data_IF_190802028713
#
_entry.id   IF_190802028713
#
_cell.length_a   1.000
_cell.length_b   1.000
_cell.length_c   1.000
_cell.angle_alpha   90.00
_cell.angle_beta   90.00
_cell.angle_gamma   90.00
#
_symmetry.space_group_name_H-M   'P 1'
#
loop_
_entity.id
_entity.type
_entity.pdbx_description
1 polymer ?
#
# COMPACT_ATOMS: atom_id res chain seq x y z
N UNK A 1 -14.60 -27.12 -5.56
CA UNK A 1 -12.99 -26.50 -5.82
C UNK A 1 -12.55 -27.21 -7.24
N UNK A 2 -12.21 -26.32 -8.10
CA UNK A 2 -11.51 -27.21 -9.30
C UNK A 2 -10.71 -27.58 -9.12
N UNK A 3 -10.16 -28.97 -9.72
CA UNK A 3 -9.02 -29.73 -9.46
C UNK A 3 -8.11 -29.36 -10.64
N UNK A 4 -8.53 -28.62 -11.88
CA UNK A 4 -7.53 -28.24 -12.59
C UNK A 4 -8.25 -26.99 -13.22
N UNK A 5 -6.90 -26.38 -13.61
CA UNK A 5 -7.01 -24.95 -14.10
C UNK A 5 -5.86 -24.95 -15.54
N UNK A 6 -6.70 -24.17 -16.18
CA UNK A 6 -5.49 -23.80 -17.74
C UNK A 6 -5.11 -21.98 -17.57
N UNK A 7 -3.59 -22.17 -17.48
CA UNK A 7 -3.50 -20.71 -17.78
C UNK A 7 -2.64 -20.61 -19.12
N UNK A 8 -2.93 -19.37 -20.15
CA UNK A 8 -2.89 -19.02 -21.39
C UNK A 8 -1.44 -17.77 -21.03
N UNK A 9 -0.24 -18.38 -20.99
CA UNK A 9 0.68 -17.09 -21.15
C UNK A 9 1.03 -16.49 -22.54
N UNK A 10 0.95 -14.94 -23.06
CA UNK A 10 1.01 -14.81 -24.38
C UNK A 10 2.81 -14.64 -23.95
N UNK A 11 3.59 -15.12 -25.63
CA UNK A 11 5.02 -14.68 -25.89
C UNK A 11 5.49 -13.22 -25.95
N UNK A 12 6.22 -12.51 -25.32
CA UNK A 12 7.06 -11.31 -25.65
C UNK A 12 6.86 -11.06 -27.37
N UNK A 13 6.86 -9.76 -28.11
CA UNK A 13 6.55 -9.61 -29.04
C UNK A 13 7.75 -10.14 -29.70
N UNK A 14 9.18 -9.54 -29.14
CA UNK A 14 10.40 -9.78 -29.40
C UNK A 14 10.58 -11.28 -29.88
N UNK A 15 10.05 -12.31 -29.06
CA UNK A 15 10.56 -13.15 -29.08
C UNK A 15 9.91 -14.10 -30.07
N UNK A 16 8.09 -13.72 -30.16
CA UNK A 16 7.52 -13.69 -31.53
C UNK A 16 8.56 -13.88 -32.75
N UNK A 17 9.11 -12.56 -33.03
CA UNK A 17 9.61 -12.41 -33.86
C UNK A 17 11.21 -12.69 -34.30
N UNK A 18 11.73 -13.15 -33.19
CA UNK A 18 12.87 -13.95 -32.95
C UNK A 18 12.75 -15.39 -33.30
N UNK A 19 11.32 -15.83 -33.38
CA UNK A 19 11.04 -17.47 -33.33
C UNK A 19 10.95 -17.68 -34.71
N UNK A 20 10.56 -16.16 -35.44
CA UNK A 20 9.68 -16.42 -36.64
C UNK A 20 10.90 -16.07 -37.77
N UNK A 21 12.11 -15.45 -36.93
CA UNK A 21 13.00 -15.01 -38.10
C UNK A 21 14.10 -16.82 -37.68
N UNK A 22 14.23 -17.04 -36.85
CA UNK A 22 15.27 -18.20 -36.83
C UNK A 22 14.56 -19.42 -37.89
N UNK A 23 12.86 -19.18 -37.72
CA UNK A 23 12.54 -20.52 -38.41
C UNK A 23 12.54 -19.97 -40.08
N UNK A 24 12.73 -18.92 -40.89
CA UNK A 24 12.92 -18.41 -41.87
C UNK A 24 14.74 -18.46 -42.05
N UNK A 25 15.46 -18.97 -41.23
CA UNK A 25 16.67 -19.18 -41.85
C UNK A 25 17.37 -20.88 -41.91
N UNK A 26 16.17 -21.58 -41.16
CA UNK A 26 15.91 -22.70 -41.21
C UNK A 26 17.72 -23.21 -40.20
N UNK A 27 18.30 -24.66 -41.12
CA UNK A 27 19.31 -25.24 -39.74
C UNK A 27 20.82 -24.73 -40.56
N UNK A 28 20.23 -23.37 -41.37
CA UNK A 28 22.29 -22.90 -41.70
C UNK A 28 22.92 -22.43 -40.68
N UNK A 29 24.15 -23.11 -39.97
CA UNK A 29 24.85 -22.51 -38.93
C UNK A 29 25.32 -21.52 -39.27
N UNK A 30 25.71 -20.52 -40.46
CA UNK A 30 26.70 -19.87 -41.08
C UNK A 30 25.20 -18.56 -40.94
N UNK A 31 23.89 -18.69 -41.04
CA UNK A 31 23.07 -17.60 -40.98
C UNK A 31 22.69 -17.41 -39.52
N UNK A 32 22.51 -18.64 -38.67
CA UNK A 32 21.90 -18.26 -37.32
C UNK A 32 22.92 -17.92 -36.44
N UNK A 33 24.66 -17.69 -36.78
CA UNK A 33 25.21 -17.27 -35.86
C UNK A 33 25.19 -15.60 -36.23
N UNK A 34 24.81 -15.17 -37.39
CA UNK A 34 24.95 -13.96 -37.87
C UNK A 34 23.08 -13.40 -37.33
N UNK A 35 22.52 -14.12 -36.88
CA UNK A 35 21.37 -13.54 -36.34
C UNK A 35 21.09 -12.60 -35.51
N UNK A 36 20.67 -11.56 -35.18
CA UNK A 36 20.20 -10.84 -34.35
C UNK A 36 19.66 -10.69 -33.93
N UNK A 37 19.64 -10.93 -32.96
CA UNK A 37 18.17 -11.17 -31.71
C UNK A 37 17.61 -9.84 -31.28
N UNK A 38 16.21 -9.48 -31.70
CA UNK A 38 15.52 -8.07 -31.30
C UNK A 38 15.71 -8.87 -29.49
N UNK A 39 15.52 -7.13 -28.48
CA UNK A 39 15.84 -7.19 -27.54
C UNK A 39 13.98 -6.75 -27.39
N UNK A 40 13.25 -6.62 -25.74
CA UNK A 40 12.25 -6.15 -24.65
C UNK A 40 12.53 -4.69 -25.38
N UNK A 41 11.56 -4.18 -25.44
CA UNK A 41 11.77 -2.59 -25.37
C UNK A 41 11.61 -1.84 -24.11
N UNK A 42 12.21 -0.93 -24.16
CA UNK A 42 12.31 -0.53 -22.51
C UNK A 42 11.02 -0.58 -21.81
N UNK A 43 10.80 -0.98 -20.99
CA UNK A 43 9.62 -0.96 -19.64
C UNK A 43 9.14 -2.32 -20.23
N UNK A 44 9.56 -3.04 -20.99
CA UNK A 44 7.72 -4.45 -21.43
C UNK A 44 9.05 -5.65 -20.75
N UNK A 45 7.90 -6.34 -19.83
CA UNK A 45 8.49 -7.34 -19.09
C UNK A 45 8.96 -8.28 -20.26
N UNK A 46 10.15 -8.86 -20.19
CA UNK A 46 10.70 -9.94 -20.84
C UNK A 46 11.03 -11.27 -20.24
N UNK A 47 10.67 -12.34 -21.33
CA UNK A 47 10.85 -13.52 -20.85
C UNK A 47 11.28 -14.64 -21.82
N UNK A 48 12.28 -15.20 -21.81
CA UNK A 48 12.65 -16.34 -22.97
C UNK A 48 12.05 -18.05 -23.13
N UNK A 49 11.71 -18.45 -24.05
CA UNK A 49 11.72 -19.71 -24.05
C UNK A 49 11.79 -20.80 -22.56
N UNK A 50 13.24 -20.44 -22.77
CA UNK A 50 14.26 -21.02 -21.64
C UNK A 50 13.34 -20.88 -20.09
N UNK A 51 13.01 -19.41 -20.16
CA UNK A 51 12.63 -19.39 -18.90
C UNK A 51 11.33 -19.70 -18.47
N UNK A 52 10.35 -20.16 -19.53
CA UNK A 52 9.03 -20.05 -19.34
C UNK A 52 9.10 -21.81 -19.27
N UNK A 53 9.75 -22.78 -19.90
CA UNK A 53 10.60 -23.97 -19.47
C UNK A 53 10.51 -24.04 -17.90
N UNK A 54 11.97 -23.20 -17.74
CA UNK A 54 12.25 -23.84 -16.11
C UNK A 54 11.04 -23.04 -14.95
N UNK A 55 10.21 -22.16 -15.40
CA UNK A 55 9.52 -21.88 -14.18
C UNK A 55 7.86 -22.67 -14.39
N UNK A 56 7.94 -23.76 -15.78
CA UNK A 56 6.69 -24.54 -15.73
C UNK A 56 6.86 -25.93 -15.12
N UNK A 57 8.28 -26.15 -15.17
CA UNK A 57 9.10 -27.26 -14.38
C UNK A 57 9.32 -27.50 -13.26
N UNK A 58 9.43 -25.78 -12.65
CA UNK A 58 9.69 -25.71 -11.39
C UNK A 58 8.64 -26.33 -10.29
N UNK A 59 9.25 -26.29 -8.93
CA UNK A 59 8.18 -26.82 -7.93
C UNK A 59 7.28 -25.80 -7.58
N UNK A 60 6.09 -25.72 -7.27
CA UNK A 60 5.68 -24.51 -6.95
C UNK A 60 6.03 -24.04 -5.23
N UNK A 61 5.92 -22.30 -5.68
CA UNK A 61 6.97 -22.08 -4.44
C UNK A 61 5.69 -22.00 -3.14
N UNK A 62 5.69 -22.34 -2.27
CA UNK A 62 5.15 -22.07 -0.58
C UNK A 62 4.43 -21.23 -0.53
N UNK A 63 2.98 -20.77 -0.91
CA UNK A 63 2.27 -19.47 -0.57
C UNK A 63 2.56 -19.35 0.75
N UNK A 64 3.00 -17.51 0.98
CA UNK A 64 3.23 -17.22 2.18
C UNK A 64 2.39 -16.05 2.25
N UNK A 65 1.61 -16.09 3.21
CA UNK A 65 0.61 -15.58 3.59
C UNK A 65 0.96 -13.59 4.65
N UNK A 66 0.49 -12.92 3.57
CA UNK A 66 1.08 -11.43 4.13
C UNK A 66 0.29 -10.66 5.10
N UNK A 67 -0.81 -11.97 5.33
CA UNK A 67 -2.41 -11.57 6.26
C UNK A 67 -1.63 -10.53 7.56
N UNK A 68 -2.24 -9.33 8.15
CA UNK A 68 -1.95 -9.05 8.97
C UNK A 68 -3.45 -8.59 9.68
N UNK A 69 -3.15 -8.69 10.85
CA UNK A 69 -4.77 -8.54 11.93
C UNK A 69 -4.89 -6.92 12.23
N UNK A 70 -6.13 -6.52 11.72
CA UNK A 70 -6.30 -5.11 11.87
C UNK A 70 -7.80 -4.76 12.84
N UNK A 71 -8.14 -3.90 13.22
CA UNK A 71 -9.37 -3.40 13.70
C UNK A 71 -10.42 -3.83 12.62
N UNK A 72 -10.31 -3.10 11.27
CA UNK A 72 -11.14 -3.24 9.96
C UNK A 72 -11.02 -4.50 9.99
N UNK A 73 -10.42 -5.24 10.13
CA UNK A 73 -10.62 -6.66 9.47
C UNK A 73 -11.30 -7.23 10.77
N UNK A 74 -11.14 -7.40 12.01
CA UNK A 74 -12.09 -7.25 13.30
C UNK A 74 -13.57 -7.03 12.83
N UNK A 75 -13.44 -5.60 12.72
CA UNK A 75 -14.96 -4.86 12.42
C UNK A 75 -15.68 -6.12 11.65
N UNK A 76 -14.79 -6.18 10.29
CA UNK A 76 -15.78 -6.47 9.05
C UNK A 76 -15.89 -8.22 9.57
N UNK A 77 -15.42 -8.82 10.57
CA UNK A 77 -15.69 -10.63 10.38
C UNK A 77 -16.81 -10.38 11.80
N UNK A 78 -16.98 -9.19 13.01
CA UNK A 78 -17.97 -9.14 13.80
C UNK A 78 -18.94 -8.48 13.04
N UNK A 79 -18.78 -7.92 11.86
CA UNK A 79 -20.49 -7.35 11.12
C UNK A 79 -21.24 -8.25 10.69
N UNK A 80 -19.88 -9.81 10.13
CA UNK A 80 -20.63 -10.78 9.95
C UNK A 80 -21.75 -11.89 10.35
N UNK A 81 -23.22 -12.26 9.59
CA UNK A 81 -24.24 -12.98 10.39
C UNK A 81 -23.31 -14.17 10.83
N UNK A 82 -23.80 -14.59 11.92
CA UNK A 82 -23.06 -15.52 13.06
C UNK A 82 -22.53 -15.46 14.05
N UNK A 83 -21.60 -16.44 14.59
CA UNK A 83 -20.58 -16.12 15.41
C UNK A 83 -19.42 -15.98 14.92
N UNK A 84 -18.60 -14.20 15.20
CA UNK A 84 -17.92 -13.70 15.06
C UNK A 84 -16.68 -14.41 15.41
N UNK A 85 -16.76 -15.08 16.73
CA UNK A 85 -15.45 -15.84 17.66
C UNK A 85 -14.96 -16.79 16.13
N UNK A 86 -15.70 -17.75 15.65
CA UNK A 86 -15.85 -18.91 14.87
C UNK A 86 -15.28 -18.43 13.56
N UNK A 87 -15.64 -17.75 13.35
CA UNK A 87 -15.06 -17.02 12.00
C UNK A 87 -13.82 -16.14 12.02
N UNK A 88 -13.15 -15.40 13.13
CA UNK A 88 -12.12 -15.73 13.45
C UNK A 88 -11.12 -16.47 13.20
N UNK A 89 -12.02 -17.29 14.54
CA UNK A 89 -10.63 -18.01 14.65
C UNK A 89 -10.46 -19.26 13.61
N UNK A 90 -10.95 -19.15 12.38
CA UNK A 90 -10.85 -19.87 10.91
C UNK A 90 -9.90 -19.11 10.21
N UNK A 91 -9.89 -17.71 10.25
CA UNK A 91 -9.53 -17.12 9.65
C UNK A 91 -7.85 -17.14 10.31
N UNK A 92 -7.74 -17.35 10.93
CA UNK A 92 -6.48 -17.24 12.06
C UNK A 92 -5.60 -18.53 11.96
N UNK A 93 -6.49 -19.37 11.83
CA UNK A 93 -5.84 -20.63 11.97
C UNK A 93 -5.78 -21.41 10.52
N UNK A 94 -6.68 -21.32 9.80
CA UNK A 94 -6.80 -22.19 8.56
C UNK A 94 -6.18 -21.46 7.38
N UNK A 95 -4.82 -20.50 7.43
CA UNK A 95 -4.09 -19.73 6.49
C UNK A 95 -2.65 -20.87 6.36
N UNK A 96 -1.64 -20.39 5.79
CA UNK A 96 -0.68 -20.48 5.51
C UNK A 96 0.45 -19.97 6.15
N UNK A 97 0.36 -19.27 7.28
CA UNK A 97 1.29 -19.12 7.86
C UNK A 97 1.47 -20.37 9.48
N UNK A 98 3.16 -19.84 9.72
CA UNK A 98 3.28 -20.95 10.90
C UNK A 98 2.80 -20.77 11.77
N UNK A 99 2.69 -21.70 12.95
CA UNK A 99 2.22 -21.84 14.66
C UNK A 99 2.50 -20.87 14.61
N UNK A 100 3.93 -20.05 14.92
CA UNK A 100 4.10 -19.38 15.71
C UNK A 100 3.38 -17.64 15.11
N UNK A 101 3.47 -17.36 14.46
CA UNK A 101 2.68 -16.08 14.05
C UNK A 101 1.34 -16.32 13.84
N UNK A 102 1.07 -17.92 13.69
CA UNK A 102 -0.53 -17.44 13.73
C UNK A 102 -1.02 -17.46 15.50
N UNK A 103 0.15 -17.49 16.32
CA UNK A 103 -0.28 -17.56 18.05
C UNK A 103 -0.15 -15.92 18.36
N UNK A 104 0.97 -15.41 17.19
CA UNK A 104 0.97 -13.74 17.43
C UNK A 104 0.07 -13.34 17.01
N UNK A 105 -0.51 -13.40 15.80
CA UNK A 105 -1.57 -13.00 15.48
C UNK A 105 -2.84 -13.12 16.34
N UNK A 106 -3.09 -14.04 16.92
CA UNK A 106 -4.64 -14.69 18.07
C UNK A 106 -4.36 -13.78 18.89
N UNK A 107 -3.31 -13.28 19.28
CA UNK A 107 -3.07 -12.83 20.74
C UNK A 107 -2.86 -11.02 20.49
N UNK A 108 -2.58 -10.58 19.24
CA UNK A 108 -2.47 -9.23 18.72
C UNK A 108 -4.70 -9.15 18.03
N UNK A 109 -5.23 -10.06 18.24
CA UNK A 109 -6.96 -10.45 17.60
C UNK A 109 -7.48 -9.80 18.84
N UNK A 110 -7.08 -10.79 20.06
CA UNK A 110 -7.88 -10.48 21.40
C UNK A 110 -7.26 -9.05 21.63
N UNK A 111 -6.29 -8.71 21.68
CA UNK A 111 -5.76 -7.28 22.31
C UNK A 111 -6.34 -6.23 21.50
N UNK A 112 -6.68 -5.92 20.82
CA UNK A 112 -7.35 -5.84 19.45
C UNK A 112 -8.97 -5.16 19.66
N UNK A 113 -9.49 -6.61 20.38
CA UNK A 113 -10.67 -7.19 20.30
C UNK A 113 -11.20 -6.29 21.97
N UNK A 114 -10.47 -6.43 22.83
CA UNK A 114 -10.53 -5.42 23.88
C UNK A 114 -10.81 -4.28 23.96
N UNK A 115 -9.87 -3.98 23.38
CA UNK A 115 -9.88 -2.13 22.59
C UNK A 115 -11.16 -1.84 22.16
N UNK A 116 -11.60 -2.75 21.22
CA UNK A 116 -13.18 -2.38 20.51
C UNK A 116 -14.04 -2.82 21.38
N UNK A 117 -13.96 -3.27 22.63
CA UNK A 117 -15.01 -3.52 23.81
C UNK A 117 -14.77 -2.29 24.66
N UNK A 118 -14.00 -2.27 25.43
CA UNK A 118 -13.55 -1.08 26.09
C UNK A 118 -14.13 0.34 25.61
N UNK A 119 -13.66 0.98 24.34
CA UNK A 119 -13.61 1.91 23.79
C UNK A 119 -15.51 1.70 22.81
N UNK A 120 -16.54 0.83 23.62
CA UNK A 120 -17.68 0.92 23.36
C UNK A 120 -18.28 0.55 21.83
N UNK A 121 -16.80 0.41 20.93
CA UNK A 121 -17.20 -0.30 19.61
C UNK A 121 -18.03 -1.12 19.12
N UNK A 122 -17.87 -2.20 20.04
CA UNK A 122 -18.08 -3.44 19.89
C UNK A 122 -18.99 -3.43 21.64
N UNK A 123 -19.91 -4.15 21.57
CA UNK A 123 -21.05 -4.61 22.62
C UNK A 123 -21.55 -5.84 22.87
N UNK A 124 -21.08 -6.63 23.96
CA UNK A 124 -21.83 -7.73 24.03
C UNK A 124 -23.08 -7.97 23.86
N UNK A 125 -23.63 -8.97 23.64
CA UNK A 125 -25.43 -8.67 22.79
C UNK A 125 -25.99 -9.14 24.20
N UNK A 126 -27.02 -9.04 25.09
CA UNK A 126 -27.49 -8.73 26.15
C UNK A 126 -28.67 -10.02 26.60
N UNK A 127 -29.30 -10.40 25.36
CA UNK A 127 -29.65 -11.73 25.16
C UNK A 127 -28.79 -12.81 24.72
N UNK A 128 -27.91 -13.30 25.09
CA UNK A 128 -26.61 -14.13 23.82
C UNK A 128 -26.29 -13.57 23.18
N UNK A 129 -27.63 -13.98 22.09
CA UNK A 129 -27.43 -13.57 20.74
C UNK A 129 -28.02 -12.87 20.32
N UNK A 130 -27.69 -11.99 19.13
CA UNK A 130 -28.64 -10.64 18.53
C UNK A 130 -29.32 -11.88 17.44
N UNK A 131 -30.18 -10.70 17.03
CA UNK A 131 -31.01 -10.97 15.86
C UNK A 131 -30.47 -11.74 14.18
N UNK A 132 -29.05 -11.78 14.42
CA UNK A 132 -28.13 -12.40 13.28
C UNK A 132 -27.10 -13.25 14.04
N UNK A 133 -27.65 -14.14 14.80
CA UNK A 133 -26.88 -14.89 16.24
C UNK A 133 -25.16 -14.36 16.04
N UNK A 134 -25.10 -13.36 16.30
CA UNK A 134 -23.55 -12.96 16.64
C UNK A 134 -24.05 -12.41 18.67
N UNK A 135 -22.89 -13.17 19.08
CA UNK A 135 -22.64 -12.64 20.67
C UNK A 135 -22.39 -11.08 20.86
N UNK A 136 -21.44 -10.83 20.08
CA UNK A 136 -20.93 -9.06 20.39
C UNK A 136 -21.12 -8.48 19.13
N UNK A 137 -21.67 -7.60 18.89
CA UNK A 137 -21.95 -6.77 17.66
C UNK A 137 -21.98 -5.38 17.87
N UNK A 138 -21.89 -4.81 16.74
CA UNK A 138 -20.66 -3.17 16.47
C UNK A 138 -21.96 -2.12 17.04
N UNK A 139 -22.06 -1.36 17.65
CA UNK A 139 -22.89 -0.18 18.51
C UNK A 139 -23.33 0.99 17.39
N UNK A 140 -22.57 1.08 16.15
CA UNK A 140 -23.34 1.32 14.87
C UNK A 140 -22.95 0.20 13.71
N UNK A 141 -24.16 0.23 12.86
CA UNK A 141 -24.05 -0.53 11.58
C UNK A 141 -22.63 0.13 10.30
N UNK A 142 -21.70 -0.27 10.03
CA UNK A 142 -20.45 0.49 9.52
C UNK A 142 -21.26 0.67 8.02
N UNK A 143 -20.94 2.19 7.54
CA UNK A 143 -21.57 1.99 6.00
C UNK A 143 -20.97 0.88 5.23
N UNK A 144 -21.53 0.71 4.46
CA UNK A 144 -21.52 -0.29 3.47
C UNK A 144 -19.75 0.10 2.71
N UNK A 145 -19.22 1.02 2.30
CA UNK A 145 -18.26 2.05 1.81
C UNK A 145 -17.18 1.91 3.42
N UNK A 146 -17.19 1.96 4.33
CA UNK A 146 -16.20 1.51 5.58
C UNK A 146 -15.59 0.23 4.77
N UNK A 147 -15.42 -0.06 3.84
CA UNK A 147 -14.11 -0.58 3.18
C UNK A 147 -12.34 0.40 3.70
N UNK A 148 -12.90 1.26 4.27
CA UNK A 148 -11.94 1.83 5.23
C UNK A 148 -11.02 0.75 5.92
N UNK A 149 -10.43 0.15 5.14
CA UNK A 149 -9.29 -0.81 6.08
C UNK A 149 -7.95 -0.08 6.59
N UNK A 150 -7.98 1.06 6.75
CA UNK A 150 -7.52 1.82 7.43
C UNK A 150 -7.59 1.76 8.85
N UNK A 151 -6.44 1.16 9.27
CA UNK A 151 -6.41 1.38 11.00
C UNK A 151 -6.87 2.58 12.14
N UNK A 152 -5.88 3.31 11.25
CA UNK A 152 -6.20 4.83 11.43
C UNK A 152 -7.33 5.36 11.24
N UNK A 153 -8.38 5.12 10.52
CA UNK A 153 -9.57 6.27 9.89
C UNK A 153 -10.37 6.67 11.30
N UNK A 154 -10.52 6.23 12.43
CA UNK A 154 -11.01 6.91 13.84
C UNK A 154 -10.06 8.16 14.39
N UNK A 155 -8.78 7.69 13.93
CA UNK A 155 -7.39 8.90 14.20
C UNK A 155 -7.87 10.00 13.04
N UNK A 156 -8.24 9.92 12.33
CA UNK A 156 -8.32 10.82 10.90
C UNK A 156 -9.22 11.40 11.20
N UNK A 157 -10.42 10.79 11.58
CA UNK A 157 -12.03 11.33 12.01
C UNK A 157 -11.71 12.22 13.23
N UNK A 158 -11.03 12.14 13.83
CA UNK A 158 -10.80 13.11 15.29
C UNK A 158 -10.15 13.96 14.76
N UNK A 159 -9.04 14.24 13.72
CA UNK A 159 -7.59 15.01 13.62
C UNK A 159 -8.27 15.82 13.00
N UNK A 160 -9.65 15.83 11.85
CA UNK A 160 -10.05 16.46 11.48
C UNK A 160 -11.06 17.83 12.21
N UNK A 161 -11.40 17.64 13.28
CA UNK A 161 -12.06 18.62 14.10
C UNK A 161 -10.62 19.99 14.73
N UNK A 162 -9.62 19.47 14.37
CA UNK A 162 -8.31 20.48 14.95
C UNK A 162 -8.21 21.31 13.62
N UNK A 163 -9.02 20.97 12.22
CA UNK A 163 -8.60 21.80 11.50
C UNK A 163 -9.04 23.17 11.43
N UNK A 164 -8.82 24.27 10.74
CA UNK A 164 -9.61 25.76 11.25
C UNK A 164 -10.51 25.73 9.48
N UNK A 165 -11.67 25.04 9.91
CA UNK A 165 -12.48 25.30 8.57
C UNK A 165 -13.06 26.30 7.51
N UNK A 166 -12.27 27.97 8.15
CA UNK A 166 -11.90 29.03 7.32
C UNK A 166 -10.87 29.22 6.77
N UNK A 167 -9.38 27.96 7.22
CA UNK A 167 -8.60 28.39 6.58
C UNK A 167 -8.60 28.24 4.49
N UNK A 168 -8.01 28.97 3.78
CA UNK A 168 -7.92 29.03 2.83
C UNK A 168 -7.02 27.30 2.44
N UNK A 169 -6.73 26.52 3.27
CA UNK A 169 -5.68 25.62 2.62
C UNK A 169 -7.15 24.72 3.57
N UNK A 170 -7.78 24.77 3.91
CA UNK A 170 -8.58 23.93 4.61
C UNK A 170 -8.86 22.45 3.66
N UNK A 171 -9.04 22.55 2.35
CA UNK A 171 -9.21 21.10 1.89
C UNK A 171 -7.93 20.20 1.11
N UNK A 172 -6.97 21.35 1.13
CA UNK A 172 -5.78 20.90 0.99
C UNK A 172 -5.48 19.84 2.37
N UNK A 173 -5.47 20.67 3.46
CA UNK A 173 -5.12 20.00 4.59
C UNK A 173 -6.14 18.44 5.76
N UNK A 174 -7.55 18.89 5.19
CA UNK A 174 -8.22 17.42 4.88
C UNK A 174 -7.07 16.38 4.04
N UNK A 175 -6.94 16.57 3.00
CA UNK A 175 -6.36 15.72 2.68
C UNK A 175 -5.04 15.31 3.11
N UNK A 176 -4.08 16.14 3.74
CA UNK A 176 -2.73 15.82 4.12
C UNK A 176 -3.12 14.91 5.69
N UNK A 177 -4.68 15.13 6.05
CA UNK A 177 -5.10 14.13 6.98
C UNK A 177 -5.35 12.74 7.02
N UNK A 178 -6.00 12.54 5.34
CA UNK A 178 -6.28 11.57 4.83
C UNK A 178 -5.28 10.41 4.41
N UNK A 179 -4.16 11.45 3.72
CA UNK A 179 -2.68 10.64 3.27
C UNK A 179 -2.09 10.28 4.47
N UNK A 180 -1.81 10.58 5.64
CA UNK A 180 -0.93 10.56 6.65
C UNK A 180 -1.50 9.53 7.20
N UNK A 181 -2.33 8.83 6.88
CA UNK A 181 -3.10 7.76 7.55
C UNK A 181 -3.01 6.20 6.52
N UNK A 182 -2.90 6.57 4.76
CA UNK A 182 -2.74 5.69 3.53
C UNK A 182 -0.92 5.28 3.85
N UNK A 183 -0.89 4.11 3.19
CA UNK A 183 0.17 3.11 2.94
C UNK A 183 1.40 4.13 1.98
N UNK A 184 2.61 3.95 2.25
CA UNK A 184 3.54 4.99 1.32
C UNK A 184 3.33 4.12 -0.22
N UNK A 185 3.63 5.24 -1.14
CA UNK A 185 3.70 4.71 -2.34
C UNK A 185 5.39 5.39 -2.66
N UNK A 186 6.15 4.66 -1.97
CA UNK A 186 7.67 4.69 -1.58
C UNK A 186 8.14 5.03 -3.23
N UNK A 187 7.96 5.03 -4.03
CA UNK A 187 8.32 5.54 -5.40
C UNK A 187 8.19 6.55 -5.55
N UNK A 188 6.96 7.29 -5.71
CA UNK A 188 6.43 8.64 -5.63
C UNK A 188 7.57 9.30 -4.50
N UNK A 189 7.70 8.74 -3.20
CA UNK A 189 7.95 9.63 -1.98
C UNK A 189 9.64 10.06 -2.39
N UNK A 190 10.00 9.00 -3.05
CA UNK A 190 11.74 9.38 -3.32
C UNK A 190 11.70 9.83 -4.30
N UNK A 191 11.30 9.83 -5.12
CA UNK A 191 10.88 10.84 -6.40
C UNK A 191 10.83 12.53 -5.97
N UNK A 192 9.90 12.57 -5.07
CA UNK A 192 9.62 13.98 -4.67
C UNK A 192 11.18 14.46 -3.54
N UNK A 193 11.23 13.60 -2.78
CA UNK A 193 12.83 13.93 -2.55
C UNK A 193 14.00 14.04 -2.69
N UNK A 194 14.15 13.49 -4.32
CA UNK A 194 14.82 13.42 -4.96
C UNK A 194 14.99 14.61 -5.53
N UNK A 195 13.84 14.65 -5.77
CA UNK A 195 13.55 16.80 -6.54
C UNK A 195 13.69 17.58 -5.71
N UNK A 196 13.42 17.69 -4.43
CA UNK A 196 13.71 18.35 -3.16
C UNK A 196 15.22 18.74 -3.27
N UNK A 197 15.91 17.99 -2.63
CA UNK A 197 17.26 17.77 -2.17
C UNK A 197 17.91 18.26 -3.71
N UNK A 198 17.57 17.79 -4.97
CA UNK A 198 18.50 18.53 -6.13
C UNK A 198 17.91 20.27 -6.44
N UNK A 199 17.31 21.14 -5.91
CA UNK A 199 16.13 21.74 -5.91
C UNK A 199 17.00 22.79 -4.82
N UNK A 200 17.42 22.20 -3.82
CA UNK A 200 17.91 22.54 -2.20
C UNK A 200 19.72 22.66 -3.06
N UNK A 201 20.20 21.95 -3.86
CA UNK A 201 21.47 21.66 -3.83
C UNK A 201 21.50 22.55 -4.87
N UNK A 202 21.06 23.06 -5.75
CA UNK A 202 20.91 24.13 -6.98
C UNK A 202 21.03 25.32 -6.17
N UNK A 203 20.10 25.78 -5.39
CA UNK A 203 19.96 27.15 -4.66
C UNK A 203 21.03 27.44 -3.69
N UNK A 204 21.41 26.45 -3.10
CA UNK A 204 22.78 26.34 -2.41
C UNK A 204 24.34 26.66 -3.11
N UNK A 205 23.90 26.18 -4.34
CA UNK A 205 25.48 26.02 -5.10
C UNK A 205 25.15 27.68 -5.87
N UNK A 206 23.94 28.34 -6.29
CA UNK A 206 24.04 29.55 -6.61
C UNK A 206 24.57 30.72 -5.06
N UNK A 207 23.97 30.19 -4.04
CA UNK A 207 24.24 31.30 -2.96
C UNK A 207 26.05 30.65 -2.65
N UNK A 208 26.82 30.01 -3.40
CA UNK A 208 28.45 30.11 -3.26
C UNK A 208 28.81 28.82 -2.20
N UNK A 209 27.69 28.44 -1.66
CA UNK A 209 28.15 27.09 -0.50
C UNK A 209 28.90 26.03 -1.16
N UNK A 210 29.65 25.43 -0.22
CA UNK A 210 30.87 24.46 -0.34
C UNK A 210 30.40 23.55 -0.69
N UNK A 211 30.61 22.13 -1.28
CA UNK A 211 30.37 21.05 -2.17
C UNK A 211 29.97 20.34 -0.08
N UNK A 212 31.11 20.05 0.55
CA UNK A 212 30.74 19.27 1.38
C UNK A 212 30.12 20.09 2.56
N UNK A 213 29.71 21.20 2.67
CA UNK A 213 28.48 21.50 3.72
C UNK A 213 26.67 21.30 2.71
N UNK A 214 27.15 21.73 1.42
CA UNK A 214 25.56 21.49 0.86
C UNK A 214 25.06 20.04 0.85
N UNK A 215 26.25 19.67 0.89
CA UNK A 215 25.88 17.38 0.89
C UNK A 215 25.26 17.41 2.36
N UNK A 216 25.86 17.51 3.32
CA UNK A 216 25.73 18.08 4.95
C UNK A 216 23.90 18.48 4.78
N UNK A 217 23.47 19.32 4.24
CA UNK A 217 22.49 20.14 4.11
C UNK A 217 21.56 19.47 3.79
N UNK A 218 21.37 18.73 2.37
CA UNK A 218 20.72 17.93 1.78
C UNK A 218 20.22 16.44 2.48
N UNK A 219 21.44 15.97 3.47
CA UNK A 219 21.07 14.71 3.98
C UNK A 219 19.66 14.84 4.74
N UNK A 220 19.47 15.45 5.34
CA UNK A 220 18.33 15.70 6.17
C UNK A 220 16.84 15.88 5.52
N UNK A 221 16.96 16.03 4.20
CA UNK A 221 15.55 16.89 3.51
C UNK A 221 15.23 15.38 3.36
N UNK A 222 13.62 15.29 3.36
CA UNK A 222 12.95 14.28 2.77
C UNK A 222 12.37 14.62 2.24
N UNK A 223 10.61 13.83 1.68
CA UNK A 223 9.56 14.27 1.12
C UNK A 223 8.78 15.38 2.14
N UNK A 224 7.60 16.00 1.28
CA UNK A 224 6.83 17.03 1.76
C UNK A 224 5.93 16.29 3.13
N UNK A 225 5.71 16.61 4.08
CA UNK A 225 4.93 16.23 5.33
C UNK A 225 4.24 17.33 5.64
N UNK A 226 3.60 18.02 4.54
CA UNK A 226 2.35 19.00 5.27
C UNK A 226 1.63 18.48 6.92
N UNK A 227 1.23 19.81 7.71
CA UNK A 227 0.94 19.36 8.99
C UNK A 227 1.59 17.91 9.90
N UNK A 228 2.60 18.00 9.49
CA UNK A 228 3.78 17.28 10.49
C UNK A 228 3.46 17.18 12.01
N UNK A 229 4.09 18.10 12.37
CA UNK A 229 3.14 18.30 13.91
C UNK A 229 2.38 18.41 14.62
N UNK A 230 1.58 18.74 13.76
CA UNK A 230 0.12 19.23 14.31
C UNK A 230 -0.28 17.50 14.35
N UNK A 231 -0.07 16.41 13.13
CA UNK A 231 -0.43 15.53 12.94
C UNK A 231 0.19 14.25 14.33
N UNK A 232 1.34 14.76 14.46
CA UNK A 232 2.11 14.08 15.48
C UNK A 232 1.26 14.22 16.64
N UNK A 233 1.48 15.36 16.88
CA UNK A 233 0.75 15.70 18.52
C UNK A 233 -0.72 15.09 18.45
N UNK A 234 -1.48 15.36 17.86
CA UNK A 234 -2.77 14.79 17.42
C UNK A 234 -2.96 13.65 17.57
N UNK A 235 -1.89 12.62 16.99
CA UNK A 235 -1.49 11.07 17.30
C UNK A 235 -1.56 10.54 18.45
N UNK A 236 -0.21 11.31 19.64
CA UNK A 236 0.26 10.82 20.51
C UNK A 236 -1.20 11.09 21.50
N UNK A 237 -1.69 12.34 21.13
CA UNK A 237 -3.12 12.86 22.34
C UNK A 237 -3.98 11.61 22.07
N UNK A 238 -4.45 10.92 20.87
CA UNK A 238 -5.54 10.28 20.48
C UNK A 238 -4.73 8.56 21.02
N UNK A 239 -3.21 8.61 20.93
CA UNK A 239 -2.96 7.10 21.42
C UNK A 239 -2.98 7.04 22.88
N UNK A 240 -3.45 7.92 24.15
CA UNK A 240 -3.11 8.03 25.34
C UNK A 240 -4.78 7.50 25.67
N UNK A 241 -6.10 7.68 24.67
CA UNK A 241 -6.87 6.92 25.25
C UNK A 241 -7.41 5.77 24.02
N UNK A 242 -6.58 5.61 22.96
CA UNK A 242 -6.84 4.51 21.97
C UNK A 242 -5.84 3.85 21.70
N UNK A 243 -4.65 3.41 23.13
CA UNK A 243 -3.37 2.25 23.07
C UNK A 243 -3.57 1.82 21.75
N UNK A 244 -4.43 0.89 21.24
CA UNK A 244 -4.39 0.22 19.79
C UNK A 244 -3.48 0.79 18.73
N UNK A 245 -3.75 2.01 18.77
CA UNK A 245 -2.95 3.06 17.40
C UNK A 245 -2.10 3.26 17.28
N UNK A 246 -0.83 2.92 18.80
CA UNK A 246 0.19 2.26 18.74
C UNK A 246 0.93 1.47 18.23
N UNK A 247 0.16 0.45 17.58
CA UNK A 247 0.76 -0.57 16.55
C UNK A 247 0.97 -0.16 14.86
N UNK A 248 -0.03 1.25 14.67
CA UNK A 248 0.24 1.25 13.41
C UNK A 248 0.68 2.64 13.34
N UNK A 249 1.70 3.20 12.46
CA UNK A 249 2.90 4.09 11.74
C UNK A 249 1.84 5.35 11.41
N UNK A 250 1.61 6.18 11.93
CA UNK A 250 1.48 7.66 11.47
C UNK A 250 2.38 7.68 10.11
N UNK A 251 1.95 8.47 8.70
CA UNK A 251 2.98 8.79 7.74
C UNK A 251 2.57 9.91 7.14
N UNK A 252 3.31 11.30 7.62
CA UNK A 252 2.73 12.25 6.78
C UNK A 252 3.69 12.16 5.57
N UNK A 253 2.44 12.29 4.26
CA UNK A 253 2.97 12.63 3.15
C UNK A 253 2.00 13.62 2.12
N UNK A 254 2.48 14.29 1.06
CA UNK A 254 2.14 14.80 0.26
C UNK A 254 1.86 14.63 -1.75
N UNK A 255 0.94 13.54 -1.83
CA UNK A 255 1.26 13.16 -3.17
C UNK A 255 0.02 13.45 -3.56
N UNK A 256 -1.60 13.31 -3.43
CA UNK A 256 -2.95 13.90 -3.82
C UNK A 256 -2.88 15.50 -3.52
N UNK A 257 -1.87 16.05 -2.36
CA UNK A 257 -1.78 17.27 -2.16
C UNK A 257 -1.20 17.85 -3.11
N UNK A 258 -0.05 17.21 -3.30
CA UNK A 258 0.74 17.87 -4.43
C UNK A 258 0.54 17.98 -5.64
N UNK A 259 -0.59 17.12 -6.30
CA UNK A 259 -1.06 17.15 -7.59
C UNK A 259 -2.14 18.69 -7.21
N UNK A 260 -2.83 18.70 -6.21
CA UNK A 260 -4.30 19.21 -6.46
C UNK A 260 -2.98 20.91 -6.19
N UNK A 261 -2.31 21.08 -5.80
CA UNK A 261 -1.65 22.88 -5.32
C UNK A 261 -0.75 22.60 -6.44
N UNK A 262 -0.38 22.57 -7.29
CA UNK A 262 0.29 22.15 -8.90
C UNK A 262 -0.45 21.68 -10.22
N UNK A 263 -1.77 21.83 -9.67
CA UNK A 263 -3.16 21.59 -10.90
C UNK A 263 -2.70 20.12 -11.53
N UNK A 264 -1.82 19.32 -11.20
CA UNK A 264 -1.41 18.14 -12.21
C UNK A 264 -2.50 17.18 -12.48
N UNK A 265 -2.23 16.99 -13.36
CA UNK A 265 -2.77 15.75 -13.96
C UNK A 265 -1.94 14.15 -13.30
N UNK A 266 -2.82 13.01 -13.30
CA UNK A 266 -2.31 12.04 -13.44
C UNK A 266 -0.90 11.67 -13.90
N UNK A 267 -0.89 11.99 -15.72
CA UNK A 267 0.18 12.23 -16.50
C UNK A 267 1.06 13.07 -16.27
N UNK A 268 0.91 14.10 -15.61
CA UNK A 268 1.59 15.41 -15.47
C UNK A 268 2.81 14.66 -14.15
N UNK A 269 1.64 13.85 -13.08
CA UNK A 269 2.59 13.86 -12.04
C UNK A 269 3.94 12.79 -12.43
N UNK A 270 3.10 11.85 -13.01
CA UNK A 270 4.04 10.63 -13.85
C UNK A 270 5.00 11.12 -14.78
N UNK A 271 5.21 12.57 -15.75
CA UNK A 271 5.82 12.52 -16.17
C UNK A 271 7.13 13.70 -15.16
N UNK A 272 6.69 14.62 -14.14
CA UNK A 272 7.78 15.25 -13.52
C UNK A 272 8.41 14.27 -12.85
N UNK A 273 7.72 13.57 -12.02
CA UNK A 273 8.67 12.80 -11.13
C UNK A 273 9.50 11.57 -11.58
N UNK A 274 9.11 11.25 -13.20
CA UNK A 274 9.78 10.18 -14.11
C UNK A 274 9.45 8.69 -13.58
N UNK A 275 7.95 8.80 -13.56
CA UNK A 275 7.60 7.35 -12.84
C UNK A 275 6.38 6.83 -13.69
N UNK A 276 7.15 6.77 -14.90
CA UNK A 276 6.40 5.94 -16.13
C UNK A 276 6.24 4.54 -16.38
N UNK A 277 7.51 4.01 -15.03
CA UNK A 277 7.70 2.35 -14.47
C UNK A 277 6.77 2.13 -13.35
N UNK A 278 5.99 3.14 -12.63
CA UNK A 278 5.12 2.62 -11.47
C UNK A 278 4.09 3.25 -11.64
N UNK A 279 3.23 3.61 -12.47
CA UNK A 279 1.79 3.80 -12.98
C UNK A 279 0.94 3.38 -12.42
N UNK A 280 1.19 1.97 -11.87
CA UNK A 280 0.06 1.33 -11.66
C UNK A 280 0.16 0.70 -10.16
N UNK A 281 1.48 1.58 -9.80
CA UNK A 281 1.58 2.11 -8.06
C UNK A 281 0.63 3.49 -7.56
N UNK A 282 0.82 4.32 -8.57
CA UNK A 282 -0.04 5.54 -8.37
C UNK A 282 -1.34 5.64 -8.58
N UNK A 283 -1.77 4.72 -9.56
CA UNK A 283 -3.10 4.44 -9.99
C UNK A 283 -3.61 3.88 -8.70
N UNK A 284 -3.26 2.86 -8.18
CA UNK A 284 -3.71 2.29 -7.41
C UNK A 284 -3.86 3.12 -5.67
N UNK A 285 -2.72 4.00 -5.58
CA UNK A 285 -2.72 5.12 -4.29
C UNK A 285 -3.85 5.87 -4.59
N UNK A 286 -4.29 6.53 -5.97
CA UNK A 286 -4.86 7.66 -6.05
C UNK A 286 -6.50 7.13 -6.07
N UNK A 287 -6.62 5.92 -6.90
CA UNK A 287 -8.25 5.00 -6.40
C UNK A 287 -8.63 4.47 -4.90
#
# INVERSE_FOLDING_TARGET
YDTEGTVVVEAPEHEIENAKERRRIGDDPKRLKKLKKKSAREGEVSWSEKTFARLTEAEPEQLTSQFRVSNSMLLNVLARHGNGYEHMRHLLRDNHDNRSKQNKDILTALDLFRGLVDSGVVQKSTKGLDIYGRPYHLVRELPRDFALNQPLGPFALAALSLLDPEADTYNLDVISVFESILDDPRQVLIAQQKQRRGEEIAALKADGVDYTDRMNIVEDITWPKPLEELLEQAYDTFAETNAWVKEFELRPKSVVRDMLENAMTFSDLVATYGLARSEGVILRYLT
#
